data_IF_333915870830
#
_entry.id   IF_333915870830
#
_cell.length_a   1.000
_cell.length_b   1.000
_cell.length_c   1.000
_cell.angle_alpha   90.00
_cell.angle_beta   90.00
_cell.angle_gamma   90.00
#
_symmetry.space_group_name_H-M   'P 1'
#
loop_
_entity.id
_entity.type
_entity.pdbx_description
1 polymer ?
#
# COMPACT_ATOMS: atom_id res chain seq x y z
N UNK A 1 -5.04 -54.64 12.26
CA UNK A 1 -5.49 -54.24 12.31
C UNK A 1 -5.81 -52.52 12.18
N UNK A 2 -6.48 -51.90 11.38
CA UNK A 2 -5.95 -50.36 11.50
C UNK A 2 -5.06 -49.96 10.30
N UNK A 3 -5.12 -49.73 9.10
CA UNK A 3 -4.52 -49.03 7.81
C UNK A 3 -4.41 -47.70 8.18
N UNK A 4 -3.74 -47.37 7.75
CA UNK A 4 -3.14 -46.03 7.61
C UNK A 4 -3.82 -44.81 6.33
N UNK A 5 -4.75 -43.95 7.01
CA UNK A 5 -5.70 -42.63 6.17
C UNK A 5 -5.28 -42.04 6.38
N UNK A 6 -3.98 -40.69 6.40
CA UNK A 6 -3.60 -39.54 6.42
C UNK A 6 -2.89 -38.65 5.33
N UNK A 7 -3.36 -39.45 4.14
CA UNK A 7 -2.75 -38.61 2.87
C UNK A 7 -3.85 -38.29 2.07
N UNK A 8 -4.58 -37.63 2.49
CA UNK A 8 -5.64 -37.19 1.70
C UNK A 8 -6.32 -35.70 1.82
N UNK A 9 -6.17 -35.04 2.87
CA UNK A 9 -6.27 -33.94 2.50
C UNK A 9 -5.65 -32.72 1.52
N UNK A 10 -4.36 -33.00 1.52
CA UNK A 10 -3.25 -32.20 1.18
C UNK A 10 -3.62 -32.38 -0.90
N UNK A 11 -4.56 -33.16 -1.08
CA UNK A 11 -4.99 -33.11 -2.87
C UNK A 11 -5.90 -31.47 -3.26
N UNK A 12 -5.60 -30.85 -3.77
CA UNK A 12 -6.39 -29.51 -4.24
C UNK A 12 -7.45 -30.75 -4.45
N UNK A 13 -8.94 -30.68 -4.06
CA UNK A 13 -10.36 -30.90 -4.06
C UNK A 13 -10.59 -30.12 -5.33
N UNK A 14 -10.05 -31.10 -6.47
CA UNK A 14 -10.58 -31.33 -7.79
C UNK A 14 -11.96 -30.80 -7.44
N UNK A 15 -12.32 -29.60 -7.49
CA UNK A 15 -13.91 -29.10 -7.84
C UNK A 15 -14.32 -30.57 -8.79
N UNK A 16 -15.06 -30.84 -8.69
CA UNK A 16 -15.69 -31.65 -9.77
C UNK A 16 -15.91 -30.80 -10.79
N UNK A 17 -15.19 -30.72 -11.76
CA UNK A 17 -15.49 -29.90 -13.23
C UNK A 17 -16.77 -31.14 -13.44
N UNK A 18 -17.79 -30.54 -13.63
CA UNK A 18 -18.83 -30.94 -14.11
C UNK A 18 -18.04 -31.11 -15.67
N UNK A 19 -18.25 -32.72 -15.91
CA UNK A 19 -17.61 -33.27 -16.95
C UNK A 19 -17.91 -32.74 -18.47
N UNK A 20 -17.14 -31.71 -19.30
CA UNK A 20 -17.09 -31.01 -20.13
C UNK A 20 -17.24 -31.71 -21.09
N UNK A 21 -18.57 -32.40 -21.06
CA UNK A 21 -19.40 -32.25 -22.20
C UNK A 21 -18.46 -30.76 -22.75
N UNK A 22 -18.81 -31.19 -23.93
CA UNK A 22 -18.90 -30.22 -25.07
C UNK A 22 -20.01 -29.33 -25.06
N UNK A 23 -20.59 -28.63 -23.75
CA UNK A 23 -21.55 -27.53 -23.95
C UNK A 23 -21.63 -26.52 -25.12
N UNK A 24 -22.61 -26.95 -26.10
CA UNK A 24 -22.28 -25.83 -27.29
C UNK A 24 -22.92 -24.31 -26.78
N UNK A 25 -21.42 -23.39 -27.25
CA UNK A 25 -21.06 -22.53 -27.01
C UNK A 25 -22.43 -21.19 -27.07
N UNK A 26 -23.73 -21.41 -25.78
CA UNK A 26 -24.51 -20.65 -25.65
C UNK A 26 -24.33 -19.72 -27.41
N UNK A 27 -25.71 -19.90 -27.90
CA UNK A 27 -25.57 -19.05 -29.25
C UNK A 27 -25.57 -17.48 -28.68
N UNK A 28 -24.72 -16.38 -29.90
CA UNK A 28 -24.75 -15.58 -28.84
C UNK A 28 -25.40 -14.07 -28.44
N UNK A 29 -27.09 -14.58 -28.66
CA UNK A 29 -27.92 -14.04 -28.76
C UNK A 29 -28.33 -14.29 -26.92
N UNK A 30 -28.33 -15.34 -26.47
CA UNK A 30 -28.49 -16.14 -25.32
C UNK A 30 -27.42 -15.82 -24.44
N UNK A 31 -26.15 -15.38 -24.36
CA UNK A 31 -25.09 -14.78 -23.66
C UNK A 31 -26.01 -13.48 -23.88
N UNK A 32 -25.91 -12.62 -24.71
CA UNK A 32 -26.10 -11.28 -24.49
C UNK A 32 -27.60 -10.89 -23.80
N UNK A 33 -28.32 -12.10 -24.19
CA UNK A 33 -29.72 -11.61 -23.00
C UNK A 33 -29.01 -11.70 -21.38
N UNK A 34 -28.27 -13.03 -21.23
CA UNK A 34 -28.03 -12.98 -19.78
C UNK A 34 -27.45 -11.84 -19.24
N UNK A 35 -26.44 -11.04 -19.93
CA UNK A 35 -26.00 -9.99 -19.73
C UNK A 35 -27.07 -8.64 -19.49
N UNK A 36 -27.49 -8.92 -20.37
CA UNK A 36 -28.37 -7.48 -20.40
C UNK A 36 -29.33 -7.42 -19.28
N UNK A 37 -29.56 -8.91 -18.92
CA UNK A 37 -30.48 -9.18 -17.86
C UNK A 37 -30.20 -8.98 -16.33
N UNK A 38 -28.46 -9.57 -16.10
CA UNK A 38 -27.68 -9.27 -15.20
C UNK A 38 -27.41 -7.69 -15.06
N UNK A 39 -26.85 -6.70 -15.77
CA UNK A 39 -26.88 -5.51 -16.12
C UNK A 39 -27.84 -4.73 -15.67
N UNK A 40 -29.01 -4.82 -16.23
CA UNK A 40 -30.89 -4.13 -15.70
C UNK A 40 -30.61 -4.37 -14.36
N UNK A 41 -30.62 -5.92 -13.52
CA UNK A 41 -31.06 -6.15 -12.30
C UNK A 41 -29.92 -5.61 -10.92
N UNK A 42 -28.35 -5.64 -11.79
CA UNK A 42 -27.55 -4.45 -10.57
C UNK A 42 -27.84 -3.04 -10.72
N UNK A 43 -28.18 -2.88 -12.10
CA UNK A 43 -28.40 -1.42 -12.52
C UNK A 43 -29.50 -0.69 -11.31
N UNK A 44 -30.71 -1.51 -11.20
CA UNK A 44 -31.57 -1.68 -10.32
C UNK A 44 -31.83 -1.36 -8.76
N UNK A 45 -30.53 -2.52 -8.59
CA UNK A 45 -30.47 -2.58 -7.39
C UNK A 45 -29.74 -2.06 -6.27
N UNK A 46 -28.37 -1.19 -7.79
CA UNK A 46 -27.71 -0.03 -6.95
C UNK A 46 -28.34 1.64 -6.99
N UNK A 47 -29.49 1.05 -7.56
CA UNK A 47 -30.12 2.50 -7.80
C UNK A 47 -29.28 3.34 -8.83
N UNK A 48 -28.97 2.92 -9.84
CA UNK A 48 -28.40 3.68 -11.06
C UNK A 48 -29.67 4.21 -11.78
N UNK A 49 -29.34 5.35 -12.42
CA UNK A 49 -29.92 6.32 -13.46
C UNK A 49 -30.75 5.55 -14.60
N UNK A 50 -31.34 4.55 -14.66
CA UNK A 50 -31.74 3.82 -16.50
C UNK A 50 -32.89 4.33 -16.21
N UNK A 51 -33.07 4.44 -17.98
CA UNK A 51 -34.72 4.76 -18.21
C UNK A 51 -35.35 3.71 -18.19
N UNK A 52 -36.62 4.09 -17.59
CA UNK A 52 -37.64 2.83 -17.40
C UNK A 52 -38.22 2.39 -19.22
N UNK A 53 -37.67 3.32 -20.13
CA UNK A 53 -38.24 2.50 -21.48
C UNK A 53 -37.05 1.89 -21.60
N UNK A 54 -36.33 1.72 -21.41
CA UNK A 54 -35.09 0.61 -21.76
C UNK A 54 -35.27 -0.94 -20.91
N UNK A 55 -35.88 -0.76 -19.59
CA UNK A 55 -36.31 -2.18 -19.03
C UNK A 55 -37.45 -2.56 -19.36
N UNK A 56 -38.07 -1.46 -19.91
CA UNK A 56 -39.60 -1.97 -20.49
C UNK A 56 -39.43 -2.90 -22.00
N UNK A 57 -38.42 -1.81 -22.55
CA UNK A 57 -38.12 -3.25 -23.94
C UNK A 57 -37.17 -3.80 -23.37
N UNK A 58 -36.28 -4.29 -22.63
CA UNK A 58 -35.89 -5.37 -22.64
C UNK A 58 -36.61 -6.20 -21.79
N UNK A 59 -37.52 -6.09 -21.09
CA UNK A 59 -38.87 -7.34 -20.07
C UNK A 59 -38.87 -7.81 -21.48
N UNK A 60 -39.99 -6.82 -22.75
CA UNK A 60 -40.55 -7.38 -23.46
C UNK A 60 -39.72 -8.48 -24.48
N UNK A 61 -38.14 -7.66 -25.12
CA UNK A 61 -37.93 -9.00 -25.87
C UNK A 61 -37.00 -10.21 -24.67
N UNK A 62 -37.43 -10.41 -23.27
CA UNK A 62 -37.06 -11.23 -22.76
C UNK A 62 -38.23 -12.44 -22.65
N UNK A 63 -39.66 -11.73 -22.63
CA UNK A 63 -40.90 -12.61 -22.59
C UNK A 63 -41.21 -13.23 -23.98
N UNK A 64 -40.48 -12.44 -24.94
CA UNK A 64 -40.55 -12.94 -26.43
C UNK A 64 -41.98 -12.47 -27.20
N UNK A 65 -42.08 -11.20 -26.29
CA UNK A 65 -43.59 -10.76 -27.09
C UNK A 65 -43.20 -9.65 -28.04
N UNK A 66 -42.14 -9.78 -28.43
CA UNK A 66 -42.41 -8.89 -30.10
C UNK A 66 -42.66 -9.46 -31.20
N UNK A 67 -42.96 -8.27 -32.26
CA UNK A 67 -43.87 -8.34 -33.77
C UNK A 67 -42.72 -9.14 -34.26
N UNK A 68 -42.68 -10.06 -34.83
CA UNK A 68 -42.20 -11.02 -35.78
C UNK A 68 -41.23 -10.80 -37.12
N UNK A 69 -41.25 -8.89 -36.94
CA UNK A 69 -40.30 -8.27 -38.37
C UNK A 69 -39.60 -7.47 -37.37
N UNK A 70 -38.72 -7.54 -36.02
CA UNK A 70 -37.69 -6.91 -35.79
C UNK A 70 -36.98 -8.13 -35.28
N UNK A 71 -35.66 -7.38 -36.16
CA UNK A 71 -34.55 -8.61 -35.61
C UNK A 71 -33.57 -8.27 -34.34
N UNK A 72 -34.57 -9.06 -33.55
CA UNK A 72 -34.48 -9.13 -31.67
C UNK A 72 -33.08 -9.10 -31.57
N UNK A 73 -31.81 -9.20 -31.85
CA UNK A 73 -30.39 -9.07 -31.66
C UNK A 73 -29.65 -7.97 -31.93
N UNK A 74 -29.92 -7.32 -32.97
CA UNK A 74 -30.02 -5.80 -32.97
C UNK A 74 -30.43 -4.89 -32.03
N UNK A 75 -31.45 -4.85 -31.61
CA UNK A 75 -32.33 -4.56 -30.27
C UNK A 75 -31.59 -4.68 -29.26
N UNK A 76 -31.32 -6.06 -28.63
CA UNK A 76 -30.35 -6.70 -27.85
C UNK A 76 -28.94 -5.39 -27.89
N UNK A 77 -28.25 -6.01 -28.86
CA UNK A 77 -27.34 -5.05 -28.53
C UNK A 77 -27.08 -3.45 -28.56
N UNK A 78 -28.04 -3.06 -28.92
CA UNK A 78 -28.55 -1.64 -29.16
C UNK A 78 -28.26 -1.21 -27.70
N UNK A 79 -29.21 -1.88 -26.60
CA UNK A 79 -29.60 -2.06 -25.32
C UNK A 79 -28.51 -2.76 -24.12
N UNK A 80 -27.64 -3.27 -24.80
CA UNK A 80 -26.56 -3.85 -24.18
C UNK A 80 -25.46 -2.74 -24.13
N UNK A 81 -25.52 -1.81 -24.80
CA UNK A 81 -24.62 -1.15 -25.01
C UNK A 81 -24.58 0.50 -24.11
N UNK A 82 -26.64 0.43 -24.32
CA UNK A 82 -26.69 1.68 -23.19
C UNK A 82 -26.81 1.36 -21.83
N UNK A 83 -26.97 0.04 -21.68
CA UNK A 83 -26.69 -0.43 -20.14
C UNK A 83 -25.07 -0.50 -19.78
N UNK A 84 -24.17 -0.64 -20.70
CA UNK A 84 -22.60 -1.26 -20.46
C UNK A 84 -22.47 0.46 -20.21
N UNK A 85 -22.71 1.41 -20.29
CA UNK A 85 -22.75 2.98 -20.23
C UNK A 85 -23.20 2.79 -19.15
N UNK A 86 -24.38 2.77 -18.60
CA UNK A 86 -25.12 3.19 -17.35
C UNK A 86 -24.38 2.59 -16.33
N UNK A 87 -23.94 1.30 -16.24
CA UNK A 87 -23.09 0.57 -15.13
C UNK A 87 -21.93 1.30 -15.36
N UNK A 88 -21.09 1.82 -15.61
CA UNK A 88 -19.53 2.20 -15.34
C UNK A 88 -19.00 2.63 -14.45
N UNK A 89 -18.30 2.07 -13.50
CA UNK A 89 -17.30 1.73 -14.25
C UNK A 89 -17.43 0.24 -13.91
N UNK A 90 -18.40 -0.46 -13.91
CA UNK A 90 -18.11 -1.85 -14.09
C UNK A 90 -18.67 -2.39 -15.20
N UNK A 91 -18.02 -3.53 -15.59
CA UNK A 91 -18.04 -4.58 -16.94
C UNK A 91 -19.19 -5.31 -17.05
N UNK A 92 -19.85 -5.27 -17.82
CA UNK A 92 -21.22 -6.48 -18.36
C UNK A 92 -20.60 -7.66 -17.78
N UNK A 93 -19.29 -8.50 -18.39
CA UNK A 93 -19.07 -9.65 -17.78
C UNK A 93 -18.40 -9.88 -16.40
N UNK A 94 -18.18 -8.91 -15.50
CA UNK A 94 -18.00 -8.59 -14.20
C UNK A 94 -19.64 -8.79 -13.32
N UNK A 95 -20.12 -8.18 -13.93
CA UNK A 95 -21.80 -8.23 -13.08
C UNK A 95 -22.80 -9.45 -13.30
N UNK A 96 -22.21 -10.29 -14.71
CA UNK A 96 -22.81 -11.51 -14.94
C UNK A 96 -22.06 -12.58 -13.87
N UNK A 97 -20.88 -12.51 -13.53
CA UNK A 97 -20.09 -13.48 -13.37
C UNK A 97 -20.70 -13.48 -11.13
N UNK A 98 -20.43 -11.99 -11.05
CA UNK A 98 -20.97 -11.60 -9.63
C UNK A 98 -22.41 -12.07 -9.35
N UNK A 99 -23.48 -11.89 -10.25
CA UNK A 99 -25.26 -12.19 -10.27
C UNK A 99 -25.66 -13.65 -10.38
N UNK A 100 -24.67 -14.32 -11.38
CA UNK A 100 -24.19 -15.86 -10.98
C UNK A 100 -23.76 -16.52 -10.01
N UNK A 101 -23.12 -15.91 -9.18
CA UNK A 101 -22.79 -16.27 -8.03
C UNK A 101 -23.96 -15.65 -6.79
N UNK A 102 -24.73 -14.66 -7.07
CA UNK A 102 -25.71 -14.46 -5.61
C UNK A 102 -26.42 -14.99 -5.92
N UNK A 103 -27.38 -15.52 -7.19
CA UNK A 103 -28.16 -16.84 -7.39
C UNK A 103 -28.06 -17.95 -6.57
N UNK A 104 -26.53 -18.57 -6.91
CA UNK A 104 -26.49 -19.97 -5.83
C UNK A 104 -26.91 -19.66 -4.60
N UNK A 105 -27.63 -19.95 -4.36
CA UNK A 105 -28.58 -20.13 -2.52
C UNK A 105 -27.35 -20.54 -1.69
N UNK A 106 -26.58 -20.38 -0.82
CA UNK A 106 -25.78 -21.02 0.20
C UNK A 106 -26.30 -21.60 1.23
N UNK A 107 -26.31 -22.85 1.69
CA UNK A 107 -27.02 -23.43 2.87
C UNK A 107 -26.74 -22.30 4.19
N UNK A 108 -25.94 -21.57 4.19
CA UNK A 108 -25.28 -20.53 5.52
C UNK A 108 -25.79 -19.09 5.25
N UNK A 109 -26.83 -19.05 4.64
CA UNK A 109 -27.35 -17.61 4.35
C UNK A 109 -28.04 -16.94 5.96
N UNK A 110 -27.83 -17.34 7.06
CA UNK A 110 -28.13 -17.01 8.34
C UNK A 110 -27.12 -16.25 8.98
N UNK A 111 -25.79 -16.00 8.81
CA UNK A 111 -24.98 -15.27 8.97
C UNK A 111 -24.44 -14.17 8.37
N UNK A 112 -25.47 -13.99 7.78
CA UNK A 112 -25.57 -12.31 6.72
C UNK A 112 -25.30 -12.67 5.11
N UNK A 113 -26.01 -11.97 4.41
CA UNK A 113 -26.22 -12.01 2.66
C UNK A 113 -25.07 -11.94 2.41
N UNK A 114 -23.70 -11.44 2.54
CA UNK A 114 -22.32 -11.18 2.10
C UNK A 114 -21.65 -12.45 2.35
N UNK A 115 -20.93 -13.34 1.47
CA UNK A 115 -19.97 -14.63 1.52
C UNK A 115 -19.01 -14.54 2.05
N UNK A 116 -18.18 -13.05 2.10
CA UNK A 116 -17.13 -12.65 2.74
C UNK A 116 -17.13 -12.91 3.94
N UNK A 117 -18.49 -11.93 4.67
CA UNK A 117 -18.33 -11.91 6.15
C UNK A 117 -18.63 -13.27 6.82
N UNK A 118 -19.29 -14.75 5.73
CA UNK A 118 -19.09 -15.85 6.39
C UNK A 118 -17.70 -16.45 6.46
N UNK A 119 -17.44 -16.18 5.60
CA UNK A 119 -15.44 -16.92 4.82
C UNK A 119 -15.10 -16.16 6.78
N UNK A 120 -14.92 -14.87 7.05
CA UNK A 120 -14.35 -14.59 7.59
C UNK A 120 -14.62 -14.70 8.67
N UNK A 121 -15.71 -15.00 9.19
CA UNK A 121 -16.10 -15.63 10.75
C UNK A 121 -16.07 -17.04 10.53
N UNK A 122 -15.91 -17.73 9.32
CA UNK A 122 -15.55 -19.31 9.37
C UNK A 122 -13.92 -19.12 9.84
N UNK A 123 -12.98 -18.52 9.42
CA UNK A 123 -11.50 -18.49 9.76
C UNK A 123 -11.50 -17.89 10.81
N UNK A 124 -12.26 -17.17 11.29
CA UNK A 124 -12.40 -16.92 12.93
C UNK A 124 -12.49 -17.44 13.64
N UNK A 125 -12.81 -18.45 13.39
CA UNK A 125 -13.84 -19.71 14.77
C UNK A 125 -12.77 -20.73 13.90
N UNK A 126 -12.07 -21.00 12.91
CA UNK A 126 -10.60 -21.72 12.72
C UNK A 126 -9.83 -21.28 13.66
N UNK A 127 -9.23 -20.03 13.35
CA UNK A 127 -8.10 -19.94 14.30
C UNK A 127 -8.70 -19.96 15.52
N UNK A 128 -9.36 -19.57 16.29
CA UNK A 128 -9.63 -19.88 17.83
C UNK A 128 -9.49 -21.18 18.30
N UNK A 129 -10.37 -22.17 17.29
CA UNK A 129 -10.16 -23.79 17.70
C UNK A 129 -8.53 -24.15 17.57
N UNK A 130 -7.92 -23.74 16.91
CA UNK A 130 -6.36 -23.85 16.17
C UNK A 130 -5.75 -23.37 17.62
N UNK A 131 -6.31 -21.86 18.01
CA UNK A 131 -5.25 -21.53 19.19
C UNK A 131 -5.50 -22.39 20.65
N UNK A 132 -6.85 -22.61 20.84
CA UNK A 132 -7.00 -23.90 21.53
C UNK A 132 -6.50 -24.76 21.61
N UNK A 133 -6.51 -25.46 20.66
CA UNK A 133 -5.99 -26.92 19.78
C UNK A 133 -4.44 -27.15 19.84
N UNK A 134 -3.63 -25.63 19.97
CA UNK A 134 -2.11 -25.83 20.40
C UNK A 134 -1.51 -25.37 21.38
N UNK A 135 -2.75 -24.05 22.10
CA UNK A 135 -2.52 -23.86 23.51
C UNK A 135 -2.42 -25.43 24.42
N UNK A 136 -3.29 -26.15 24.23
CA UNK A 136 -3.11 -27.40 25.08
C UNK A 136 -2.31 -28.39 24.79
N UNK A 137 -1.14 -28.04 24.19
CA UNK A 137 0.13 -28.97 23.54
C UNK A 137 0.87 -27.96 25.03
N UNK A 138 1.61 -28.98 25.65
CA UNK A 138 2.56 -29.38 26.37
C UNK A 138 3.83 -28.54 26.09
N UNK A 139 3.86 -28.59 24.82
CA UNK A 139 5.11 -27.42 24.20
C UNK A 139 5.20 -26.14 24.45
N UNK A 140 3.83 -25.68 24.47
CA UNK A 140 3.72 -24.49 24.21
C UNK A 140 3.74 -23.84 25.79
N UNK A 141 4.32 -23.28 26.36
CA UNK A 141 4.54 -22.73 27.89
C UNK A 141 5.40 -21.51 27.29
N UNK A 142 5.26 -20.55 27.95
CA UNK A 142 5.67 -19.24 29.12
C UNK A 142 7.17 -19.36 28.40
N UNK A 143 7.78 -19.72 29.09
CA UNK A 143 9.62 -20.38 29.01
C UNK A 143 10.09 -20.76 27.74
N UNK A 144 9.02 -21.52 26.66
CA UNK A 144 9.24 -21.63 25.66
C UNK A 144 8.94 -20.74 24.56
N UNK A 145 7.86 -20.48 24.91
CA UNK A 145 7.31 -18.86 24.03
C UNK A 145 8.64 -17.61 23.70
N UNK A 146 9.42 -17.75 25.15
CA UNK A 146 10.22 -16.46 24.96
C UNK A 146 11.70 -16.81 24.41
N UNK A 147 11.62 -18.37 24.12
CA UNK A 147 13.44 -18.56 23.37
C UNK A 147 13.21 -17.83 22.03
N UNK A 148 12.13 -17.20 21.46
CA UNK A 148 12.21 -16.67 20.19
C UNK A 148 12.82 -17.99 19.04
N UNK A 149 12.83 -17.90 17.99
CA UNK A 149 13.38 -18.52 16.65
C UNK A 149 14.27 -18.73 16.80
N UNK A 150 15.78 -17.63 17.20
CA UNK A 150 16.87 -18.36 16.93
C UNK A 150 17.72 -19.05 18.42
N UNK A 151 16.90 -19.18 19.72
CA UNK A 151 17.14 -19.98 20.84
C UNK A 151 16.38 -21.30 21.16
N UNK A 152 15.27 -21.83 20.38
CA UNK A 152 14.56 -22.68 20.36
C UNK A 152 14.81 -23.61 19.06
N UNK A 153 14.98 -25.07 19.49
CA UNK A 153 15.43 -25.98 18.74
C UNK A 153 13.97 -27.06 18.65
N UNK A 154 13.90 -27.50 17.50
CA UNK A 154 12.99 -28.65 17.07
C UNK A 154 11.45 -28.69 17.25
N UNK A 155 10.92 -29.45 17.97
CA UNK A 155 9.17 -29.89 18.41
C UNK A 155 8.46 -28.61 18.87
N UNK A 156 8.79 -27.90 20.07
CA UNK A 156 8.77 -27.03 20.63
C UNK A 156 8.78 -25.62 19.93
N UNK A 157 9.86 -25.27 19.22
CA UNK A 157 9.85 -23.94 18.28
C UNK A 157 8.54 -24.21 17.23
N UNK A 158 8.17 -25.36 16.17
CA UNK A 158 7.15 -25.52 15.84
C UNK A 158 5.67 -24.91 16.27
N UNK A 159 5.47 -25.75 17.42
CA UNK A 159 4.47 -25.67 18.30
C UNK A 159 4.09 -24.02 18.46
N UNK A 160 5.02 -23.34 19.13
CA UNK A 160 4.93 -22.29 19.69
C UNK A 160 4.77 -21.41 18.35
N UNK A 161 5.16 -21.64 17.21
CA UNK A 161 5.16 -20.81 16.08
C UNK A 161 3.67 -20.69 15.43
N UNK A 162 3.22 -21.95 15.26
CA UNK A 162 2.18 -22.72 15.30
C UNK A 162 0.99 -21.74 15.90
N UNK A 163 0.95 -21.61 17.60
CA UNK A 163 0.39 -21.10 18.12
C UNK A 163 0.11 -19.40 17.92
N UNK A 164 1.26 -18.29 17.81
CA UNK A 164 1.39 -17.29 17.85
C UNK A 164 1.13 -16.93 16.26
N UNK A 165 1.00 -17.88 14.97
CA UNK A 165 0.58 -17.99 14.04
C UNK A 165 -0.89 -17.99 13.75
N UNK A 166 -1.56 -18.70 15.11
CA UNK A 166 -3.05 -18.80 15.38
C UNK A 166 -3.34 -17.29 15.44
N UNK A 167 -2.53 -17.21 16.96
CA UNK A 167 -2.92 -15.74 17.23
C UNK A 167 -2.71 -14.81 16.77
N UNK A 168 -2.02 -14.47 15.32
CA UNK A 168 -2.00 -13.37 14.63
C UNK A 168 -3.18 -13.57 13.19
N UNK A 169 -3.48 -14.95 13.26
CA UNK A 169 -4.82 -15.47 12.40
C UNK A 169 -5.79 -14.33 12.89
N UNK A 170 -5.91 -14.82 14.04
CA UNK A 170 -7.28 -14.50 14.80
C UNK A 170 -7.74 -13.24 14.94
N UNK A 171 -6.25 -12.28 15.39
CA UNK A 171 -6.24 -10.70 15.38
C UNK A 171 -6.56 -9.83 13.64
N UNK A 172 -6.33 -10.53 12.76
CA UNK A 172 -6.30 -10.48 11.64
C UNK A 172 -7.42 -10.58 10.77
N UNK A 173 -8.09 -11.93 11.33
CA UNK A 173 -9.68 -11.89 11.03
C UNK A 173 -10.58 -11.08 11.69
N UNK A 174 -10.21 -10.73 12.85
CA UNK A 174 -10.98 -9.44 13.55
C UNK A 174 -10.80 -8.41 13.27
N UNK A 175 -10.15 -7.84 12.60
CA UNK A 175 -9.78 -6.76 11.64
C UNK A 175 -10.80 -6.30 10.64
N UNK A 176 -10.25 -7.98 9.88
CA UNK A 176 -10.50 -7.79 8.50
C UNK A 176 -12.47 -7.56 8.47
N UNK A 177 -12.99 -8.26 9.58
CA UNK A 177 -14.51 -8.56 9.69
C UNK A 177 -14.93 -7.26 10.01
N UNK A 178 -14.59 -6.64 11.28
CA UNK A 178 -14.74 -5.20 12.04
C UNK A 178 -15.11 -4.26 10.70
N UNK A 179 -13.84 -4.48 9.40
CA UNK A 179 -13.80 -3.35 8.62
C UNK A 179 -14.68 -3.87 7.86
N UNK A 180 -14.77 -4.86 7.17
CA UNK A 180 -16.17 -5.68 6.28
C UNK A 180 -17.65 -5.41 6.77
N UNK A 181 -18.00 -5.45 8.17
CA UNK A 181 -19.33 -5.05 8.57
C UNK A 181 -19.61 -3.87 9.04
N UNK A 182 -18.30 -2.84 8.80
CA UNK A 182 -18.89 -1.17 8.70
C UNK A 182 -18.92 -0.98 6.90
N UNK A 183 -18.01 -1.52 6.29
CA UNK A 183 -18.74 -1.62 4.86
C UNK A 183 -20.19 -2.43 4.56
N UNK A 184 -20.54 -2.33 5.26
CA UNK A 184 -22.20 -3.76 5.00
C UNK A 184 -22.57 -2.66 5.88
N UNK A 185 -22.66 -2.14 6.95
CA UNK A 185 -23.37 -1.25 7.68
C UNK A 185 -23.75 0.15 6.71
N UNK A 186 -22.36 0.14 5.99
CA UNK A 186 -22.79 1.55 5.22
C UNK A 186 -23.42 1.54 3.71
N UNK A 187 -24.30 0.66 3.51
CA UNK A 187 -24.35 -0.14 2.25
C UNK A 187 -23.39 -0.32 0.97
N UNK A 188 -22.12 0.15 1.37
CA UNK A 188 -21.00 0.34 0.24
C UNK A 188 -20.73 -0.82 0.05
N UNK A 189 -20.89 -1.87 0.36
CA UNK A 189 -19.96 -3.25 0.15
C UNK A 189 -19.91 -4.09 -1.44
N UNK A 190 -18.77 -3.90 -2.13
CA UNK A 190 -18.64 -4.02 -3.76
C UNK A 190 -17.98 -5.65 -3.21
N UNK A 191 -18.77 -6.60 -4.02
CA UNK A 191 -18.02 -7.92 -3.77
C UNK A 191 -16.47 -7.86 -4.70
N UNK A 192 -16.49 -6.74 -5.43
CA UNK A 192 -15.31 -6.85 -6.64
C UNK A 192 -14.24 -6.50 -5.34
N UNK A 193 -14.37 -6.23 -4.46
CA UNK A 193 -12.85 -6.35 -3.72
C UNK A 193 -12.49 -7.88 -2.22
N UNK A 194 -13.03 -8.92 -2.55
CA UNK A 194 -13.12 -9.61 -2.12
C UNK A 194 -11.74 -10.61 -1.96
N UNK A 195 -10.79 -10.29 -2.78
CA UNK A 195 -9.81 -10.60 -2.84
C UNK A 195 -8.94 -10.22 -2.20
N UNK A 196 -9.60 -8.63 -2.34
CA UNK A 196 -8.59 -7.87 -1.69
C UNK A 196 -8.71 -7.45 0.45
N UNK A 197 -9.73 -8.26 0.86
CA UNK A 197 -10.17 -8.39 1.96
C UNK A 197 -9.04 -10.08 2.59
N UNK A 198 -9.22 -10.50 1.69
CA UNK A 198 -8.17 -12.07 1.98
C UNK A 198 -6.84 -11.51 1.79
N UNK A 199 -6.46 -10.67 1.00
CA UNK A 199 -4.65 -10.33 0.81
C UNK A 199 -4.33 -9.70 1.89
N UNK A 200 -5.49 -8.96 2.81
CA UNK A 200 -5.39 -7.73 3.75
C UNK A 200 -5.17 -9.35 5.47
N UNK A 201 -6.27 -9.96 5.37
CA UNK A 201 -6.09 -10.97 6.27
C UNK A 201 -4.37 -11.69 6.44
N UNK A 202 -4.06 -12.16 4.77
CA UNK A 202 -2.61 -12.59 5.06
C UNK A 202 -1.80 -11.77 5.34
N UNK A 203 -1.51 -10.48 4.91
CA UNK A 203 -0.56 -9.09 5.90
C UNK A 203 -0.93 -9.21 7.21
N UNK A 204 -2.29 -9.19 7.52
CA UNK A 204 -2.06 -9.06 9.15
C UNK A 204 -1.55 -10.66 9.92
N UNK A 205 -1.58 -12.09 9.76
CA UNK A 205 -0.77 -12.70 9.66
C UNK A 205 0.76 -12.45 9.79
N UNK A 206 0.90 -12.45 8.57
CA UNK A 206 2.57 -11.94 8.33
C UNK A 206 2.96 -10.90 9.50
N UNK A 207 2.42 -9.82 9.41
CA UNK A 207 2.61 -8.69 10.20
C UNK A 207 2.44 -9.00 11.90
N UNK A 208 1.27 -9.30 12.34
CA UNK A 208 1.57 -10.15 13.29
C UNK A 208 2.60 -11.14 14.07
N UNK A 209 3.01 -12.23 13.01
CA UNK A 209 4.33 -12.92 13.47
C UNK A 209 5.49 -12.12 13.75
N UNK A 210 5.64 -11.39 12.50
CA UNK A 210 7.01 -10.50 12.41
C UNK A 210 6.90 -9.62 13.87
N UNK A 211 6.05 -8.70 14.25
CA UNK A 211 5.85 -8.25 15.69
C UNK A 211 6.05 -8.85 16.35
N UNK A 212 5.65 -9.89 16.73
CA UNK A 212 6.35 -10.92 18.22
C UNK A 212 7.54 -11.48 17.97
N UNK A 213 8.52 -11.25 16.96
CA UNK A 213 10.06 -12.00 16.73
C UNK A 213 10.65 -10.61 16.60
N UNK A 214 10.74 -9.54 16.31
CA UNK A 214 11.10 -8.45 16.06
C UNK A 214 10.77 -7.51 17.56
N UNK A 215 10.34 -7.83 18.36
CA UNK A 215 10.07 -6.85 19.49
C UNK A 215 10.92 -7.66 20.73
N UNK A 216 12.13 -6.74 21.05
CA UNK A 216 12.52 -7.57 22.38
C UNK A 216 11.89 -8.53 23.52
N UNK A 217 12.14 -9.53 24.13
CA UNK A 217 11.36 -10.24 25.02
C UNK A 217 11.81 -9.13 26.11
N UNK A 218 13.09 -8.57 26.75
CA UNK A 218 13.03 -7.50 27.65
C UNK A 218 12.22 -6.45 27.74
N UNK A 219 11.01 -5.78 27.13
CA UNK A 219 10.07 -5.34 27.17
C UNK A 219 9.11 -5.87 27.94
N UNK A 220 8.57 -7.47 27.97
CA UNK A 220 7.60 -7.79 28.59
C UNK A 220 8.24 -8.35 30.07
N UNK A 221 9.19 -8.20 30.25
CA UNK A 221 10.21 -8.63 31.66
C UNK A 221 9.77 -7.82 32.97
N UNK A 222 9.18 -7.01 32.36
CA UNK A 222 8.69 -5.45 33.59
C UNK A 222 7.30 -5.82 34.00
N UNK A 223 6.91 -6.68 34.37
CA UNK A 223 4.96 -6.60 34.89
C UNK A 223 4.29 -7.77 34.73
N UNK A 224 3.06 -8.02 34.75
CA UNK A 224 1.73 -9.24 35.42
C UNK A 224 1.29 -9.79 33.55
N UNK A 225 2.13 -8.69 32.76
CA UNK A 225 2.06 -9.28 31.26
C UNK A 225 3.02 -10.53 30.59
N UNK A 226 3.69 -10.81 31.47
CA UNK A 226 4.75 -11.60 31.10
C UNK A 226 4.28 -13.18 30.48
N UNK A 227 3.17 -13.63 30.89
CA UNK A 227 2.57 -14.95 30.49
C UNK A 227 2.10 -14.25 28.82
N UNK A 228 1.54 -13.18 28.79
CA UNK A 228 0.06 -13.01 27.83
C UNK A 228 0.79 -12.03 26.36
N UNK A 229 1.81 -11.60 26.70
CA UNK A 229 2.90 -10.55 25.39
C UNK A 229 2.42 -10.95 24.71
N UNK A 230 3.67 -11.84 24.34
CA UNK A 230 4.14 -12.58 23.11
C UNK A 230 2.58 -12.52 22.13
N UNK A 231 1.49 -13.51 22.83
CA UNK A 231 0.05 -14.38 22.01
C UNK A 231 -0.41 -12.63 21.67
N UNK A 232 -0.69 -11.82 22.40
CA UNK A 232 -1.61 -10.34 22.72
C UNK A 232 -0.84 -9.49 21.51
N UNK A 233 0.51 -9.48 21.44
CA UNK A 233 1.11 -8.63 20.65
C UNK A 233 0.86 -9.40 19.27
N UNK A 234 1.09 -10.62 18.71
CA UNK A 234 0.74 -10.98 17.66
C UNK A 234 -0.99 -11.11 17.30
N UNK A 235 -1.55 -11.00 18.23
CA UNK A 235 -2.88 -10.52 17.87
C UNK A 235 -3.18 -8.98 17.50
N UNK A 236 -2.34 -8.10 18.17
CA UNK A 236 -2.64 -7.04 18.03
C UNK A 236 -1.78 -6.40 16.63
N UNK A 237 -0.82 -7.50 16.42
CA UNK A 237 0.00 -7.00 15.18
C UNK A 237 -1.05 -7.70 14.12
N UNK A 238 -1.67 -8.47 14.37
CA UNK A 238 -2.74 -9.40 13.54
C UNK A 238 -3.82 -8.35 12.98
N UNK A 239 -4.24 -7.92 14.46
CA UNK A 239 -5.14 -6.86 13.92
C UNK A 239 -4.70 -5.37 13.23
N UNK A 240 -3.43 -4.65 12.97
CA UNK A 240 -3.27 -3.51 13.11
C UNK A 240 -1.52 -3.69 11.94
N UNK A 241 -1.97 -4.69 10.98
CA UNK A 241 -1.35 -5.07 10.27
C UNK A 241 -0.26 -2.90 9.21
N UNK A 242 -1.25 -2.37 9.56
CA UNK A 242 -0.52 -1.06 8.78
C UNK A 242 0.28 -0.39 10.21
N UNK A 243 -0.16 -0.40 11.18
CA UNK A 243 0.72 0.25 12.32
C UNK A 243 1.81 -0.45 12.79
N UNK A 244 2.15 -1.82 12.34
CA UNK A 244 3.14 -2.66 12.37
C UNK A 244 4.05 -2.21 10.98
N UNK A 245 3.10 -2.15 9.88
CA UNK A 245 4.36 -1.39 8.66
C UNK A 245 4.93 -0.37 8.83
N UNK A 246 3.73 0.73 9.78
CA UNK A 246 4.52 1.96 9.86
C UNK A 246 5.70 1.70 10.81
N UNK A 247 5.69 0.99 11.32
CA UNK A 247 6.41 0.84 12.65
C UNK A 247 7.73 -0.16 12.00
N UNK A 248 7.89 -0.33 10.58
CA UNK A 248 8.96 -1.18 10.35
C UNK A 248 9.71 -0.19 9.81
N UNK A 249 9.05 0.46 8.67
CA UNK A 249 9.02 1.38 7.71
C UNK A 249 10.23 2.92 8.61
N UNK A 250 9.34 3.09 10.08
CA UNK A 250 10.27 3.80 11.04
C UNK A 250 11.35 3.51 11.24
N UNK A 251 11.72 1.51 11.93
CA UNK A 251 13.00 1.26 11.88
C UNK A 251 14.22 1.31 10.75
N UNK A 252 13.40 1.12 9.37
CA UNK A 252 14.44 1.42 7.81
C UNK A 252 14.70 2.99 7.96
N UNK A 253 13.84 3.67 8.60
CA UNK A 253 13.82 5.24 7.98
C UNK A 253 15.07 5.45 9.15
N UNK A 254 15.09 4.77 10.00
CA UNK A 254 15.89 5.71 11.39
C UNK A 254 16.84 4.72 11.43
N UNK A 255 17.37 3.56 10.38
CA UNK A 255 18.72 2.76 9.81
C UNK A 255 18.71 3.54 9.00
N UNK A 256 18.07 3.90 7.65
CA UNK A 256 18.73 4.84 6.68
C UNK A 256 19.34 5.75 7.39
N UNK A 257 18.85 6.29 8.03
CA UNK A 257 19.43 7.54 8.38
C UNK A 257 20.45 7.46 9.65
N UNK A 258 20.84 6.67 9.86
CA UNK A 258 22.01 5.95 10.88
C UNK A 258 22.85 5.72 10.24
N UNK A 259 22.63 5.17 9.00
CA UNK A 259 23.98 4.19 8.07
C UNK A 259 24.30 5.55 7.07
N UNK A 260 23.51 6.59 6.30
CA UNK A 260 23.49 7.59 5.73
C UNK A 260 23.82 8.77 6.65
N UNK A 261 24.07 9.05 8.07
CA UNK A 261 24.41 9.72 8.86
C UNK A 261 25.68 10.34 8.38
N UNK A 262 25.74 11.84 9.09
CA UNK A 262 26.49 12.73 8.63
C UNK A 262 26.80 13.38 7.19
N UNK A 263 27.09 12.66 6.52
CA UNK A 263 27.12 12.56 4.87
C UNK A 263 26.66 13.67 3.88
N UNK A 264 25.31 13.18 3.97
CA UNK A 264 24.47 14.02 3.40
C UNK A 264 24.13 15.55 3.98
N UNK A 265 23.93 15.14 5.60
CA UNK A 265 23.65 16.67 6.19
C UNK A 265 24.99 17.63 6.09
N UNK A 266 25.87 17.31 6.21
CA UNK A 266 27.52 17.98 5.82
C UNK A 266 27.88 18.22 5.06
N UNK A 267 27.44 17.34 3.74
CA UNK A 267 27.72 17.78 2.37
C UNK A 267 26.40 18.72 1.95
N UNK A 268 24.87 18.58 2.31
CA UNK A 268 24.07 19.92 1.60
C UNK A 268 24.06 20.72 2.87
N UNK A 269 25.04 20.95 4.07
CA UNK A 269 25.44 22.28 4.91
C UNK A 269 26.88 22.67 4.42
N UNK A 270 27.39 21.93 4.18
CA UNK A 270 28.95 22.22 2.92
C UNK A 270 28.43 23.16 1.95
N UNK A 271 27.17 22.81 1.14
CA UNK A 271 26.49 23.65 -0.11
C UNK A 271 26.11 24.84 0.39
N UNK A 272 25.11 24.71 1.07
CA UNK A 272 24.52 26.19 1.53
C UNK A 272 25.27 26.74 2.35
N UNK A 273 26.78 26.66 2.78
CA UNK A 273 27.68 27.29 3.41
C UNK A 273 29.01 28.09 2.19
N UNK A 274 28.75 27.37 1.19
CA UNK A 274 29.33 27.38 0.00
C UNK A 274 28.69 28.53 -0.68
N UNK A 275 26.97 28.20 -1.04
CA UNK A 275 26.71 29.12 -1.89
C UNK A 275 25.89 30.51 -1.12
N UNK A 276 25.81 30.67 0.25
CA UNK A 276 26.13 31.92 1.48
C UNK A 276 27.51 32.36 0.95
N UNK A 277 28.13 32.13 0.95
CA UNK A 277 29.99 32.31 0.88
C UNK A 277 29.42 33.89 -0.46
N UNK A 278 29.37 32.63 -1.96
CA UNK A 278 29.27 32.79 -3.13
C UNK A 278 28.34 34.53 -3.53
N UNK A 279 27.40 33.91 -2.28
CA UNK A 279 26.20 35.25 -2.38
C UNK A 279 26.92 36.48 -1.63
N UNK A 280 27.15 36.46 -0.48
CA UNK A 280 28.08 37.30 -0.07
C UNK A 280 29.30 38.12 -1.00
N UNK A 281 30.52 37.23 -1.55
CA UNK A 281 31.21 37.96 -2.48
C UNK A 281 30.25 38.75 -3.42
N UNK A 282 29.19 38.12 -4.10
CA UNK A 282 28.55 39.09 -5.12
C UNK A 282 28.22 40.16 -4.28
N UNK A 283 27.09 40.51 -3.27
CA UNK A 283 27.16 41.87 -2.77
C UNK A 283 28.06 42.78 -2.28
N UNK A 284 29.10 42.30 -1.76
CA UNK A 284 30.44 42.81 -1.52
C UNK A 284 31.21 43.74 -2.85
N UNK A 285 31.17 42.52 -3.99
CA UNK A 285 31.70 43.22 -5.48
C UNK A 285 30.50 44.15 -6.05
N UNK A 286 29.26 44.12 -5.83
CA UNK A 286 28.57 44.97 -6.47
C UNK A 286 28.31 46.50 -5.78
N UNK A 287 28.54 46.22 -4.31
CA UNK A 287 28.94 46.97 -3.21
C UNK A 287 30.01 48.56 -3.40
N UNK A 288 31.50 47.49 -3.86
CA UNK A 288 32.74 48.22 -4.16
C UNK A 288 32.11 48.67 -6.11
N UNK A 289 31.97 47.94 -6.63
CA UNK A 289 31.22 48.51 -8.09
C UNK A 289 30.56 49.83 -7.81
N UNK A 290 29.57 49.65 -6.95
CA UNK A 290 28.77 51.30 -6.92
C UNK A 290 29.48 52.78 -5.92
N UNK A 291 30.34 51.89 -5.18
CA UNK A 291 31.60 53.15 -4.82
C UNK A 291 32.49 53.48 -5.60
N UNK A 292 33.10 52.70 -6.15
CA UNK A 292 34.08 53.18 -7.64
C UNK A 292 33.65 54.02 -8.27
N UNK A 293 31.97 53.74 -9.10
CA UNK A 293 31.36 54.42 -9.90
C UNK A 293 31.23 55.96 -9.53
N UNK A 294 30.61 55.69 -8.15
CA UNK A 294 30.22 57.37 -7.12
C UNK A 294 31.41 57.90 -7.41
N UNK A 295 32.55 57.63 -7.16
CA UNK A 295 34.10 58.25 -6.70
C UNK A 295 34.52 58.72 -8.20
N UNK A 296 34.00 57.89 -9.11
CA UNK A 296 34.28 58.60 -10.93
C UNK A 296 33.51 59.87 -10.95
N UNK A 297 31.78 59.58 -10.62
CA UNK A 297 31.10 61.06 -10.66
C UNK A 297 31.28 61.88 -10.08
N UNK A 298 31.88 61.98 -8.75
CA UNK A 298 32.44 63.07 -7.99
C UNK A 298 33.50 63.82 -8.50
N UNK A 299 34.66 62.83 -9.14
CA UNK A 299 35.78 63.41 -9.87
C UNK A 299 35.42 64.03 -11.22
N UNK A 300 34.16 63.79 -11.76
CA UNK A 300 33.85 64.71 -12.96
C UNK A 300 33.19 66.00 -12.73
N UNK A 301 32.66 66.07 -11.75
CA UNK A 301 32.27 67.11 -11.21
C UNK A 301 32.75 67.87 -10.36
N UNK A 302 34.21 67.71 -10.14
CA UNK A 302 35.77 67.98 -10.04
C UNK A 302 35.86 68.89 -11.12
N UNK A 303 36.98 69.87 -11.06
CA UNK A 303 37.64 70.62 -12.13
C UNK A 303 38.94 69.48 -12.41
N UNK A 304 38.85 68.41 -12.60
CA UNK A 304 40.17 67.48 -12.82
C UNK A 304 40.24 67.34 -14.28
N UNK A 305 42.01 67.60 -14.47
CA UNK A 305 42.39 67.51 -15.54
C UNK A 305 42.12 66.07 -16.19
N UNK A 306 41.54 66.19 -17.77
CA UNK A 306 41.49 65.05 -18.81
C UNK A 306 42.70 63.71 -18.77
N UNK A 307 43.80 63.90 -18.65
CA UNK A 307 44.49 62.99 -18.17
C UNK A 307 44.50 62.51 -17.13
N UNK A 308 44.35 62.87 -15.98
CA UNK A 308 44.02 61.95 -15.04
C UNK A 308 42.77 60.98 -14.87
N UNK A 309 41.83 61.74 -15.86
CA UNK A 309 40.53 60.95 -15.99
C UNK A 309 40.81 59.49 -16.92
N UNK A 310 41.74 59.49 -17.63
CA UNK A 310 42.44 58.57 -18.60
C UNK A 310 42.93 57.42 -17.62
N UNK A 311 44.09 58.27 -17.13
CA UNK A 311 45.08 56.62 -16.35
C UNK A 311 43.73 56.24 -15.27
N UNK A 312 42.82 56.70 -14.93
CA UNK A 312 42.01 55.88 -13.88
C UNK A 312 40.79 55.61 -14.84
N UNK A 313 40.77 55.46 -15.33
CA UNK A 313 39.80 54.61 -16.16
C UNK A 313 40.60 53.46 -17.27
N UNK A 314 42.12 53.75 -17.42
CA UNK A 314 42.55 52.87 -17.49
C UNK A 314 43.24 51.85 -16.64
N UNK A 315 42.91 52.31 -15.62
CA UNK A 315 43.33 51.64 -13.91
C UNK A 315 41.63 50.84 -13.49
N UNK A 316 40.64 51.24 -13.48
CA UNK A 316 39.78 50.97 -13.53
C UNK A 316 39.07 49.79 -14.78
N UNK A 317 39.52 49.44 -15.70
CA UNK A 317 39.46 48.64 -17.20
C UNK A 317 40.48 47.66 -16.63
N UNK A 318 41.55 47.68 -16.17
CA UNK A 318 42.81 46.44 -15.65
C UNK A 318 42.30 46.34 -14.62
N UNK A 319 41.57 46.46 -13.23
CA UNK A 319 41.36 45.91 -12.39
C UNK A 319 40.11 44.86 -12.37
N UNK A 320 39.17 45.26 -13.09
CA UNK A 320 37.70 44.35 -14.14
C UNK A 320 38.40 43.54 -14.45
N UNK A 321 39.58 43.21 -15.71
CA UNK A 321 40.21 42.38 -16.01
C UNK A 321 40.60 41.44 -15.29
N UNK A 322 41.25 42.27 -14.28
CA UNK A 322 42.00 41.33 -13.18
C UNK A 322 41.12 40.25 -12.50
N UNK A 323 39.75 40.50 -11.83
CA UNK A 323 38.78 39.84 -11.56
C UNK A 323 37.74 39.32 -12.43
N UNK A 324 38.19 39.26 -13.38
CA UNK A 324 37.29 38.24 -14.30
C UNK A 324 37.81 36.96 -14.40
N UNK A 325 39.45 36.46 -13.84
CA UNK A 325 40.23 35.49 -14.01
C UNK A 325 40.11 34.49 -13.07
N UNK A 326 39.61 33.38 -12.75
CA UNK A 326 39.01 32.51 -11.78
C UNK A 326 39.85 31.88 -11.46
N UNK A 327 41.15 31.52 -12.15
CA UNK A 327 42.18 31.01 -11.83
C UNK A 327 43.60 31.54 -10.71
N UNK A 328 43.16 32.25 -10.03
CA UNK A 328 43.67 32.85 -8.79
C UNK A 328 43.19 32.53 -7.43
N UNK A 329 42.43 31.32 -7.33
CA UNK A 329 42.50 31.00 -6.06
C UNK A 329 43.55 30.04 -5.57
N UNK A 330 43.77 30.56 -4.08
CA UNK A 330 45.06 29.50 -3.91
C UNK A 330 44.45 28.02 -3.36
N UNK A 331 44.61 27.23 -3.64
CA UNK A 331 44.59 25.62 -3.16
C UNK A 331 44.32 26.02 -1.91
N UNK A 332 43.84 25.81 -1.50
CA UNK A 332 43.47 25.74 0.35
C UNK A 332 44.72 24.45 1.13
N UNK A 333 45.84 25.29 1.49
CA UNK A 333 46.61 24.65 2.78
C UNK A 333 46.34 23.50 3.25
N UNK A 334 46.43 22.25 3.28
CA UNK A 334 46.52 21.28 3.97
C UNK A 334 47.48 21.42 4.78
N UNK A 335 46.76 21.52 6.25
CA UNK A 335 47.21 22.03 7.46
C UNK A 335 47.41 20.37 8.14
N UNK A 336 48.76 19.79 7.24
CA UNK A 336 49.67 18.74 8.70
C UNK A 336 49.96 19.08 9.71
N UNK A 337 48.88 18.77 10.70
CA UNK A 337 49.25 19.24 12.33
C UNK A 337 49.80 17.94 12.86
N UNK A 338 51.35 18.42 12.68
CA UNK A 338 52.11 17.47 13.23
C UNK A 338 51.09 17.15 14.76
N UNK A 339 51.77 15.75 15.55
CA UNK A 339 51.67 15.69 16.91
C UNK A 339 53.17 14.77 17.40
N UNK A 340 53.75 16.54 17.35
CA UNK A 340 55.28 15.58 18.57
C UNK A 340 55.05 16.49 19.88
N UNK A 341 54.48 15.68 20.75
CA UNK A 341 54.99 16.39 22.15
C UNK A 341 54.77 14.97 23.01
N UNK A 342 55.66 14.72 24.04
CA UNK A 342 55.83 13.99 24.92
C UNK A 342 55.00 13.99 25.78
#
# INVERSE_FOLDING_TARGET
MIPLALSHWLRPRAVPQPQAQPQPAPALAEQLREECEAMARYALHHGLPVAPELIAQLGALIDGQMPAHAAPHHALAAIHRKLAAAIAPATPQAVTLLDAQHRSAHPFAWLGPVPLIRLLTGAAIVFLVAVIATGMSPDVSSANIDRGFLDSDGAPLLWNTLFLLFCAGLGASFATLFQAHRYVAASTYDPKYDASYGARLILGVIAGLILVEMLPAQLFDQGSMHSFGKPALAMLGGFSATAVHRLLQRLVDALETLVRGDRSADADAAIQAYRARAASERTQWQSELAANLIDLQQSLDGTASPEAMRKRLADFTRAMLAASDPAAAPPPSLSAGGTSKE
#
